data_IF_251788619542
#
_entry.id   IF_251788619542
#
_cell.length_a   1.000
_cell.length_b   1.000
_cell.length_c   1.000
_cell.angle_alpha   90.00
_cell.angle_beta   90.00
_cell.angle_gamma   90.00
#
_symmetry.space_group_name_H-M   'P 1'
#
loop_
_entity.id
_entity.type
_entity.pdbx_description
1 polymer ?
#
# COMPACT_ATOMS: atom_id res chain seq x y z
N UNK A 1 -6.49 -31.89 -7.34
CA UNK A 1 -5.46 -31.34 -8.40
C UNK A 1 -5.23 -30.23 -8.04
N UNK A 2 -3.61 -30.14 -8.20
CA UNK A 2 -2.81 -28.59 -7.60
C UNK A 2 -3.34 -27.76 -8.91
N UNK A 3 -3.42 -26.49 -8.19
CA UNK A 3 -4.16 -25.03 -9.55
C UNK A 3 -3.16 -24.92 -10.49
N UNK A 4 -3.09 -24.74 -11.41
CA UNK A 4 -2.35 -24.74 -12.38
C UNK A 4 -1.20 -23.33 -11.93
N UNK A 5 -0.45 -22.86 -12.89
CA UNK A 5 0.81 -22.27 -12.67
C UNK A 5 0.34 -20.68 -12.99
N UNK A 6 0.23 -19.79 -12.33
CA UNK A 6 -0.06 -18.02 -12.91
C UNK A 6 0.60 -17.66 -14.52
N UNK A 7 -0.28 -17.22 -14.95
CA UNK A 7 0.15 -16.63 -16.25
C UNK A 7 0.98 -15.26 -15.76
N UNK A 8 0.30 -14.66 -14.63
CA UNK A 8 0.06 -12.79 -14.29
C UNK A 8 0.57 -12.92 -12.80
N UNK A 9 1.41 -12.44 -12.45
CA UNK A 9 2.25 -11.98 -10.96
C UNK A 9 1.74 -10.43 -11.09
N UNK A 10 0.47 -9.95 -10.14
CA UNK A 10 0.18 -8.99 -10.42
C UNK A 10 0.95 -8.14 -8.77
N UNK A 11 1.38 -7.07 -8.41
CA UNK A 11 1.92 -6.84 -7.04
C UNK A 11 1.35 -5.28 -6.79
N UNK A 12 0.83 -5.28 -5.64
CA UNK A 12 0.80 -3.92 -4.95
C UNK A 12 2.46 -2.88 -4.91
N UNK A 13 2.72 -1.86 -5.05
CA UNK A 13 3.72 -1.49 -4.94
C UNK A 13 4.08 -1.08 -3.14
N UNK A 14 3.07 0.00 -2.81
CA UNK A 14 3.67 -0.05 -1.39
C UNK A 14 3.17 -1.46 -0.18
N UNK A 15 4.08 -1.16 0.74
CA UNK A 15 3.97 -2.41 1.70
C UNK A 15 4.49 -3.75 0.92
N UNK A 16 4.54 -3.85 -0.36
CA UNK A 16 5.15 -4.43 -1.25
C UNK A 16 6.35 -4.84 -1.61
N UNK A 17 6.51 -3.75 -2.53
CA UNK A 17 7.65 -3.84 -3.24
C UNK A 17 8.42 -2.93 -2.57
N UNK A 18 8.05 -1.84 -2.07
CA UNK A 18 8.42 -0.37 -1.42
C UNK A 18 7.81 -0.49 0.22
N UNK A 19 9.10 0.07 0.92
CA UNK A 19 8.13 1.00 2.06
C UNK A 19 8.17 -0.30 3.30
N UNK A 20 9.18 -0.81 3.24
CA UNK A 20 9.72 -1.92 4.48
C UNK A 20 11.56 -2.10 4.43
N UNK A 21 12.29 -1.39 4.49
CA UNK A 21 13.34 -1.87 5.49
C UNK A 21 13.68 -1.78 6.86
N UNK A 22 13.80 -3.28 7.11
CA UNK A 22 14.33 -3.23 8.59
C UNK A 22 15.48 -2.49 8.83
N UNK A 23 15.56 -1.43 9.15
CA UNK A 23 17.08 -0.42 9.44
C UNK A 23 17.30 -1.66 11.02
N UNK A 24 19.00 -2.57 10.73
CA UNK A 24 19.70 -2.82 11.75
C UNK A 24 20.29 -1.75 12.49
N UNK A 25 20.00 -1.75 13.94
CA UNK A 25 20.69 -0.58 14.58
C UNK A 25 22.26 -0.39 14.44
N UNK A 26 22.81 0.26 13.93
CA UNK A 26 24.44 0.54 13.72
C UNK A 26 25.02 0.78 15.22
N UNK A 27 24.87 -0.27 15.81
CA UNK A 27 25.88 -0.66 17.02
C UNK A 27 25.54 -2.08 17.50
N UNK A 28 26.87 -2.71 17.63
CA UNK A 28 26.84 -4.16 18.34
C UNK A 28 26.17 -4.31 19.45
N UNK A 29 25.13 -3.41 20.14
CA UNK A 29 25.04 -3.10 21.55
C UNK A 29 23.54 -2.73 21.82
N UNK A 30 22.55 -2.29 20.65
CA UNK A 30 21.51 -2.26 21.19
C UNK A 30 20.26 -3.03 20.96
N UNK A 31 19.71 -4.10 21.51
CA UNK A 31 18.68 -4.61 21.63
C UNK A 31 17.56 -3.97 20.90
N UNK A 32 17.32 -2.72 20.53
CA UNK A 32 16.13 -2.44 19.10
C UNK A 32 15.76 -3.13 18.44
N UNK A 33 14.46 -3.06 18.57
CA UNK A 33 13.79 -4.26 17.51
C UNK A 33 13.41 -3.62 16.70
N UNK A 34 13.65 -4.11 15.13
CA UNK A 34 13.72 -3.90 13.74
C UNK A 34 12.54 -2.56 13.59
N UNK A 35 13.07 -1.67 13.13
CA UNK A 35 11.92 -0.53 12.70
C UNK A 35 11.59 -0.78 10.81
N UNK A 36 10.19 -0.85 11.17
CA UNK A 36 9.11 -1.17 9.95
C UNK A 36 8.87 0.43 9.14
N UNK A 37 9.51 0.40 7.92
CA UNK A 37 9.31 1.97 7.49
C UNK A 37 7.95 1.98 6.53
N UNK A 38 6.88 2.09 6.94
CA UNK A 38 5.94 2.08 6.29
C UNK A 38 4.99 3.17 6.66
N UNK A 39 3.82 4.06 5.45
CA UNK A 39 2.89 5.09 6.12
C UNK A 39 2.64 4.75 7.20
N UNK A 40 1.72 3.81 7.25
CA UNK A 40 1.77 3.28 8.83
C UNK A 40 2.31 3.97 9.79
N UNK A 41 3.46 2.81 10.21
CA UNK A 41 4.55 4.15 10.77
C UNK A 41 4.85 5.18 11.17
N UNK A 42 4.85 5.77 9.68
CA UNK A 42 4.89 7.13 9.82
C UNK A 42 3.90 7.80 10.89
N UNK A 43 2.49 7.33 10.32
CA UNK A 43 0.91 7.74 11.08
C UNK A 43 1.55 7.37 12.35
N UNK A 44 1.96 6.74 12.62
CA UNK A 44 2.15 5.76 14.35
C UNK A 44 2.84 6.57 14.91
N UNK A 45 4.24 7.16 14.54
CA UNK A 45 5.24 8.12 14.74
C UNK A 45 4.51 9.65 14.97
N UNK A 46 3.84 10.28 13.76
CA UNK A 46 2.99 11.27 14.32
C UNK A 46 2.02 11.34 15.20
N UNK A 47 1.44 10.11 15.48
CA UNK A 47 0.18 10.43 16.53
C UNK A 47 0.94 10.45 17.78
N UNK A 48 2.08 9.34 18.01
CA UNK A 48 2.68 9.31 19.40
C UNK A 48 3.53 11.01 19.70
N UNK A 49 4.16 11.43 18.72
CA UNK A 49 4.60 12.88 18.90
C UNK A 49 3.94 13.91 19.21
N UNK A 50 2.23 13.90 18.53
CA UNK A 50 1.63 14.99 19.15
C UNK A 50 0.69 14.68 19.81
N UNK A 51 0.35 13.70 20.64
CA UNK A 51 -0.18 13.17 21.72
C UNK A 51 -2.14 12.84 21.21
N UNK A 52 -1.71 12.59 19.91
CA UNK A 52 -2.98 12.02 19.49
C UNK A 52 -3.30 10.66 19.59
N UNK A 53 -4.57 10.37 20.55
CA UNK A 53 -5.06 8.75 20.14
C UNK A 53 -4.39 7.43 19.06
N UNK A 54 -4.04 6.92 19.42
CA UNK A 54 -3.29 6.34 18.29
C UNK A 54 -4.21 5.29 17.39
N UNK A 55 -4.83 5.40 16.25
CA UNK A 55 -4.98 4.85 15.48
C UNK A 55 -6.41 5.93 14.68
N UNK A 56 -6.52 6.88 15.40
CA UNK A 56 -7.42 8.05 14.69
C UNK A 56 -7.08 8.51 13.60
N UNK A 57 -5.79 8.85 12.86
CA UNK A 57 -5.52 9.14 11.43
C UNK A 57 -5.79 8.16 10.17
N UNK A 58 -5.01 6.88 11.12
CA UNK A 58 -6.20 6.05 9.78
C UNK A 58 -7.42 5.53 9.94
N UNK A 59 -8.03 5.39 11.10
CA UNK A 59 -9.39 5.79 11.21
C UNK A 59 -10.32 6.80 10.24
N UNK A 60 -9.78 8.17 10.59
CA UNK A 60 -10.32 9.27 9.68
C UNK A 60 -10.10 9.14 8.12
N UNK A 61 -9.19 8.87 7.72
CA UNK A 61 -8.80 8.44 5.95
C UNK A 61 -9.95 7.24 5.67
N UNK A 62 -9.54 6.52 6.52
CA UNK A 62 -10.81 5.05 6.30
C UNK A 62 -12.72 5.83 6.10
N UNK A 63 -12.25 6.37 7.28
CA UNK A 63 -14.33 6.62 7.41
C UNK A 63 -14.39 7.79 6.72
N UNK A 64 -13.87 8.81 5.96
CA UNK A 64 -13.81 9.46 5.21
C UNK A 64 -14.18 9.20 3.68
N UNK A 65 -13.88 7.88 3.73
CA UNK A 65 -14.11 6.83 2.21
C UNK A 65 -14.10 7.69 0.68
N UNK A 66 -14.75 7.53 -0.20
CA UNK A 66 -15.27 7.64 -1.51
C UNK A 66 -14.86 9.12 -1.40
N UNK A 67 -15.48 10.19 -0.51
CA UNK A 67 -15.33 11.54 -0.63
C UNK A 67 -14.66 12.23 -0.03
N UNK A 68 -13.79 11.59 1.12
CA UNK A 68 -12.76 12.20 0.95
C UNK A 68 -11.43 12.37 0.32
N UNK A 69 -10.40 13.49 0.99
CA UNK A 69 -9.31 14.20 -0.27
C UNK A 69 -8.34 13.09 -0.18
N UNK A 70 -8.19 12.41 0.25
CA UNK A 70 -7.23 10.84 0.21
C UNK A 70 -7.85 10.18 -1.25
N UNK A 71 -9.07 9.86 -1.05
CA UNK A 71 -9.62 8.91 -2.03
C UNK A 71 -10.16 9.73 -3.36
N UNK A 72 -10.12 11.18 -3.49
CA UNK A 72 -9.97 11.88 -4.65
C UNK A 72 -8.39 11.58 -5.01
N UNK A 73 -7.82 12.64 -4.45
CA UNK A 73 -6.31 12.15 -5.04
C UNK A 73 -5.67 10.55 -5.45
N UNK A 74 -6.43 9.93 -4.65
CA UNK A 74 -6.05 8.40 -5.59
C UNK A 74 -6.52 8.21 -6.64
N UNK A 75 -7.77 8.62 -7.17
CA UNK A 75 -8.39 8.23 -8.50
C UNK A 75 -8.02 9.61 -9.20
N UNK A 76 -7.05 10.37 -8.74
CA UNK A 76 -6.65 11.24 -9.41
C UNK A 76 -8.10 12.50 -9.91
N UNK A 77 -8.51 12.71 -9.10
CA UNK A 77 -10.02 13.67 -9.20
C UNK A 77 -9.20 15.11 -8.31
N UNK A 78 -8.39 15.06 -7.99
CA UNK A 78 -7.80 16.41 -7.15
C UNK A 78 -6.55 16.29 -7.49
N UNK A 79 -5.60 17.52 -7.45
CA UNK A 79 -4.37 17.54 -7.66
C UNK A 79 -3.59 17.47 -6.63
N UNK A 80 -2.26 17.20 -6.33
CA UNK A 80 -1.32 16.88 -5.28
C UNK A 80 -0.67 18.52 -4.68
N UNK A 81 -1.56 19.20 -4.30
CA UNK A 81 -1.23 20.63 -4.06
C UNK A 81 -2.09 21.54 -2.18
N UNK A 82 -2.05 22.70 -2.56
CA UNK A 82 -2.91 22.83 -0.96
C UNK A 82 -4.06 22.75 -1.04
N UNK A 83 -5.05 22.61 -2.52
CA UNK A 83 -6.42 21.82 -2.16
C UNK A 83 -6.62 20.79 -1.26
N UNK A 84 -5.79 19.39 -1.98
CA UNK A 84 -5.55 18.46 -1.33
C UNK A 84 -5.21 18.66 -0.05
N UNK A 85 -4.20 19.52 0.42
CA UNK A 85 -3.75 19.14 1.64
C UNK A 85 -4.71 20.31 2.78
N UNK A 86 -5.65 21.25 2.34
CA UNK A 86 -6.71 21.98 3.11
C UNK A 86 -7.76 20.43 3.22
N UNK A 87 -7.93 19.92 2.10
CA UNK A 87 -9.37 19.01 2.27
C UNK A 87 -9.27 17.60 3.19
N UNK A 88 -7.98 17.27 3.12
CA UNK A 88 -6.81 16.38 3.77
C UNK A 88 -6.93 16.72 5.58
N UNK A 89 -6.38 17.69 5.49
CA UNK A 89 -6.76 18.68 6.98
C UNK A 89 -7.96 18.33 7.71
N UNK A 90 -8.97 19.09 6.81
CA UNK A 90 -10.39 19.13 7.13
C UNK A 90 -11.20 17.53 7.39
N UNK A 91 -10.68 16.74 6.25
CA UNK A 91 -10.99 15.20 6.87
C UNK A 91 -10.38 14.84 8.17
N UNK A 92 -9.41 15.03 8.62
CA UNK A 92 -8.66 14.69 9.53
C UNK A 92 -9.38 15.56 11.19
N UNK A 93 -9.74 16.60 10.76
CA UNK A 93 -10.41 17.38 11.82
C UNK A 93 -12.45 17.16 11.91
N UNK A 94 -12.50 16.18 11.37
CA UNK A 94 -14.26 15.88 11.52
C UNK A 94 -14.88 15.38 12.26
N UNK A 95 -15.18 16.32 12.93
CA UNK A 95 -15.63 15.86 14.36
C UNK A 95 -16.96 15.17 14.68
N UNK A 96 -17.50 14.55 13.88
CA UNK A 96 -18.48 13.18 14.19
C UNK A 96 -17.44 12.23 13.83
N UNK A 97 -16.62 12.19 13.03
CA UNK A 97 -15.85 11.07 13.02
C UNK A 97 -14.87 11.36 14.01
N UNK A 98 -14.40 12.12 14.64
CA UNK A 98 -13.99 12.02 16.16
C UNK A 98 -14.49 11.44 17.36
N UNK A 99 -15.69 12.61 17.41
CA UNK A 99 -16.73 11.53 18.80
C UNK A 99 -16.61 10.12 18.56
N UNK A 100 -17.17 9.75 17.16
CA UNK A 100 -17.29 8.13 17.22
C UNK A 100 -16.06 7.28 17.31
N UNK A 101 -15.03 7.93 17.13
CA UNK A 101 -13.73 7.17 17.34
C UNK A 101 -13.21 7.04 18.98
N UNK A 102 -13.47 8.42 19.19
CA UNK A 102 -13.48 8.70 20.72
C UNK A 102 -14.22 7.91 22.08
N UNK A 103 -15.28 7.60 21.64
CA UNK A 103 -16.72 6.46 22.15
C UNK A 103 -15.22 5.26 22.45
N UNK A 104 -15.11 4.38 21.03
CA UNK A 104 -14.37 3.35 21.04
C UNK A 104 -13.06 3.11 21.68
N UNK A 105 -12.15 4.76 21.74
CA UNK A 105 -11.10 5.07 22.45
C UNK A 105 -11.23 4.56 24.19
N UNK A 106 -12.14 4.99 24.42
CA UNK A 106 -12.75 5.34 25.82
C UNK A 106 -13.06 3.72 26.01
N UNK A 107 -13.64 3.40 25.68
CA UNK A 107 -14.43 1.78 25.56
C UNK A 107 -13.00 0.95 26.25
N UNK A 108 -11.79 1.00 25.07
CA UNK A 108 -10.75 0.07 25.00
C UNK A 108 -9.75 0.37 25.90
N UNK A 109 -9.79 2.15 26.48
CA UNK A 109 -8.44 2.44 27.41
C UNK A 109 -8.95 2.40 28.93
N UNK A 110 -10.05 3.01 29.10
CA UNK A 110 -10.74 3.07 30.47
C UNK A 110 -11.58 1.61 30.60
N UNK A 111 -11.94 1.06 30.00
CA UNK A 111 -12.57 -0.76 29.98
C UNK A 111 -13.95 -0.08 31.00
N UNK A 112 -14.40 1.23 30.22
CA UNK A 112 -15.98 1.59 29.86
C UNK A 112 -17.26 1.13 29.56
N UNK A 113 -17.96 0.88 29.86
CA UNK A 113 -19.17 0.50 29.48
C UNK A 113 -19.94 1.30 27.93
N UNK A 114 -19.77 0.84 26.95
CA UNK A 114 -20.25 1.61 25.65
C UNK A 114 -21.57 2.98 26.34
N UNK A 115 -22.40 2.19 27.01
CA UNK A 115 -23.28 3.86 27.64
C UNK A 115 -22.40 4.49 28.90
N UNK A 116 -21.36 4.31 29.58
CA UNK A 116 -20.74 5.28 30.23
C UNK A 116 -19.87 6.24 28.98
N UNK A 117 -19.15 5.46 28.27
CA UNK A 117 -18.34 6.10 27.24
C UNK A 117 -19.08 7.24 26.39
N UNK A 118 -20.07 6.81 26.18
CA UNK A 118 -21.25 8.07 24.77
C UNK A 118 -21.98 9.01 26.09
N UNK A 119 -22.06 9.00 27.41
CA UNK A 119 -22.72 9.79 28.27
C UNK A 119 -21.33 10.93 28.75
N UNK A 120 -19.71 10.23 28.53
CA UNK A 120 -18.70 11.45 28.75
C UNK A 120 -18.43 12.00 27.89
N UNK A 121 -19.02 11.27 27.05
CA UNK A 121 -18.92 12.01 25.17
C UNK A 121 -19.54 13.23 24.98
N UNK A 122 -20.65 12.93 25.33
CA UNK A 122 -21.81 14.00 25.97
C UNK A 122 -21.52 15.19 26.59
N UNK A 123 -20.84 15.33 27.44
CA UNK A 123 -20.79 16.17 28.00
C UNK A 123 -19.06 16.37 28.14
N UNK A 124 -17.82 15.75 27.35
CA UNK A 124 -16.47 15.83 27.73
C UNK A 124 -15.61 16.04 26.35
N UNK A 125 -15.88 15.69 25.40
CA UNK A 125 -15.18 14.90 23.71
C UNK A 125 -14.41 16.53 23.84
N UNK A 126 -13.09 16.28 23.90
CA UNK A 126 -11.87 17.09 23.47
C UNK A 126 -12.10 17.37 21.75
N UNK A 127 -11.61 18.70 21.51
CA UNK A 127 -11.81 18.99 20.50
C UNK A 127 -11.13 17.70 19.28
N UNK A 128 -11.65 17.93 17.83
CA UNK A 128 -10.22 16.87 16.97
C UNK A 128 -8.95 17.56 17.38
N UNK A 129 -8.11 16.50 17.00
CA UNK A 129 -6.60 17.10 17.26
C UNK A 129 -6.04 18.27 15.99
N UNK A 130 -5.36 19.28 16.60
CA UNK A 130 -4.59 19.86 15.48
C UNK A 130 -3.91 18.99 14.58
N UNK A 131 -4.09 18.50 13.20
CA UNK A 131 -2.75 17.78 12.56
C UNK A 131 -2.67 18.70 10.99
N UNK A 132 -1.71 18.95 11.08
CA UNK A 132 -1.11 19.59 10.18
C UNK A 132 -1.03 18.79 8.58
N UNK A 133 -2.19 18.40 7.93
CA UNK A 133 -2.29 17.53 6.95
C UNK A 133 -0.85 17.18 5.91
N UNK A 134 -0.61 18.36 5.77
CA UNK A 134 0.16 18.55 4.89
C UNK A 134 1.56 18.11 5.30
N UNK A 135 2.17 18.14 6.40
CA UNK A 135 3.49 18.05 7.07
C UNK A 135 3.30 16.31 7.22
N UNK A 136 2.43 15.62 7.75
CA UNK A 136 1.91 14.25 8.09
C UNK A 136 2.01 13.42 6.41
N UNK A 137 1.48 13.97 4.98
CA UNK A 137 1.10 13.48 3.85
C UNK A 137 3.05 13.18 3.59
N UNK A 138 3.52 14.50 3.67
CA UNK A 138 5.17 14.78 3.27
C UNK A 138 6.01 13.39 4.22
N UNK A 139 5.52 13.23 5.42
CA UNK A 139 6.36 12.45 6.20
C UNK A 139 5.51 11.11 6.33
N UNK A 140 4.67 10.80 5.56
CA UNK A 140 4.31 9.75 5.60
C UNK A 140 5.02 9.01 3.75
N UNK A 141 5.31 9.69 2.79
CA UNK A 141 5.42 9.89 1.49
C UNK A 141 6.79 9.57 1.56
N UNK A 142 7.70 10.37 2.51
CA UNK A 142 9.25 9.85 2.56
C UNK A 142 9.51 8.84 3.27
N UNK A 143 8.93 8.11 4.14
CA UNK A 143 9.42 6.71 4.70
C UNK A 143 8.74 5.70 3.70
N UNK A 144 7.58 5.91 2.55
CA UNK A 144 7.26 4.60 2.24
C UNK A 144 7.62 4.24 0.47
N UNK A 145 9.19 4.98 0.41
CA UNK A 145 9.82 4.68 -0.51
C UNK A 145 11.10 3.98 -1.21
N UNK A 146 11.88 3.42 0.22
CA UNK A 146 12.85 2.49 -0.01
C UNK A 146 12.21 0.89 -0.49
N UNK A 147 13.32 0.60 -1.10
CA UNK A 147 12.95 -0.75 -1.45
C UNK A 147 12.49 -1.53 -0.52
N UNK A 148 11.85 -2.68 -0.83
CA UNK A 148 11.97 -4.32 0.43
C UNK A 148 12.77 -4.96 0.13
N UNK A 149 13.85 -5.18 1.39
CA UNK A 149 14.93 -5.97 1.02
C UNK A 149 14.31 -7.45 0.47
N UNK A 150 13.62 -7.98 0.65
CA UNK A 150 13.38 -9.23 0.02
C UNK A 150 12.68 -9.49 -1.09
N UNK A 151 11.85 -7.97 -1.20
CA UNK A 151 10.70 -8.24 -2.92
C UNK A 151 11.60 -7.81 -4.05
N UNK A 152 12.63 -6.65 -3.31
CA UNK A 152 13.20 -5.63 -4.67
C UNK A 152 14.20 -6.57 -5.26
N UNK A 153 15.50 -7.27 -4.43
CA UNK A 153 16.13 -8.19 -5.05
C UNK A 153 15.52 -9.81 -5.51
N UNK A 154 14.30 -10.13 -5.29
CA UNK A 154 13.73 -11.02 -5.87
C UNK A 154 12.47 -10.23 -7.46
N UNK A 155 12.37 -9.68 -7.52
CA UNK A 155 11.50 -8.92 -8.60
C UNK A 155 13.01 -8.73 -9.61
N UNK A 156 13.50 -8.31 -9.13
CA UNK A 156 14.76 -8.05 -10.29
C UNK A 156 15.46 -9.24 -11.16
N UNK A 157 15.36 -10.31 -9.88
CA UNK A 157 15.47 -11.74 -10.63
C UNK A 157 14.42 -12.66 -11.47
N UNK A 158 13.29 -11.97 -10.92
CA UNK A 158 11.73 -12.76 -11.65
C UNK A 158 11.77 -12.17 -13.14
N UNK A 159 12.24 -11.05 -12.93
CA UNK A 159 11.63 -10.21 -14.55
C UNK A 159 13.08 -10.67 -15.34
N UNK A 160 14.48 -11.43 -14.73
CA UNK A 160 15.07 -12.09 -15.85
C UNK A 160 14.37 -13.23 -16.27
N UNK A 161 13.44 -13.98 -15.62
CA UNK A 161 13.17 -14.94 -16.19
C UNK A 161 12.09 -15.00 -16.57
N UNK A 162 11.11 -14.05 -16.46
CA UNK A 162 9.48 -13.56 -16.89
C UNK A 162 9.22 -14.25 -18.21
N UNK A 163 10.43 -13.33 -19.16
CA UNK A 163 9.83 -13.24 -20.68
C UNK A 163 10.12 -15.19 -21.05
N UNK A 164 11.61 -15.38 -20.62
CA UNK A 164 11.49 -17.07 -21.05
C UNK A 164 10.55 -17.89 -20.03
N UNK A 165 9.88 -17.63 -18.97
CA UNK A 165 8.81 -18.93 -17.97
C UNK A 165 7.38 -18.27 -18.73
N UNK A 166 7.03 -17.16 -19.67
CA UNK A 166 5.60 -16.81 -20.38
C UNK A 166 5.19 -16.24 -19.07
N UNK A 167 5.74 -15.75 -18.34
CA UNK A 167 4.58 -14.44 -17.22
C UNK A 167 4.59 -13.55 -18.09
N UNK A 168 3.69 -12.95 -17.36
CA UNK A 168 3.30 -11.78 -17.32
C UNK A 168 3.56 -11.21 -15.91
N UNK A 169 4.20 -9.74 -15.71
CA UNK A 169 4.78 -8.96 -14.19
C UNK A 169 4.37 -7.88 -14.17
N UNK A 170 3.38 -7.64 -13.09
CA UNK A 170 2.11 -6.53 -13.57
C UNK A 170 2.24 -5.98 -12.28
N UNK A 171 2.09 -4.79 -12.04
CA UNK A 171 1.58 -4.07 -10.76
C UNK A 171 0.22 -3.23 -10.48
N UNK A 172 -0.43 -3.01 -9.63
CA UNK A 172 -1.63 -2.59 -9.61
C UNK A 172 -1.50 -1.55 -8.13
N UNK A 173 -1.91 -0.26 -7.71
CA UNK A 173 -1.30 0.50 -7.02
C UNK A 173 -2.28 1.58 -6.97
N UNK A 174 -2.57 1.75 -5.43
CA UNK A 174 -3.63 2.82 -5.44
C UNK A 174 -1.94 3.96 -4.74
N UNK A 175 -1.89 5.39 -6.10
CA UNK A 175 -0.90 6.31 -6.00
C UNK A 175 -1.53 7.70 -5.89
N UNK A 176 -0.50 8.86 -5.92
CA UNK A 176 -0.86 10.46 -6.35
C UNK A 176 -0.21 10.84 -7.31
N UNK A 177 -0.43 11.71 -8.09
CA UNK A 177 0.31 12.06 -9.52
C UNK A 177 0.89 13.43 -8.71
N UNK A 178 1.99 13.32 -8.54
CA UNK A 178 2.77 14.27 -8.25
C UNK A 178 3.44 15.11 -8.87
N UNK A 179 3.58 16.38 -8.37
CA UNK A 179 3.94 18.25 -9.41
C UNK A 179 4.89 17.78 -9.87
N UNK A 180 5.31 17.89 -11.50
CA UNK A 180 6.11 18.33 -11.98
C UNK A 180 7.41 18.74 -11.24
N UNK A 181 8.62 18.10 -11.71
CA UNK A 181 9.75 18.64 -10.74
C UNK A 181 9.73 18.20 -9.57
N UNK A 182 8.90 17.79 -9.16
CA UNK A 182 8.72 17.37 -7.89
C UNK A 182 10.15 16.02 -7.79
N UNK A 183 10.51 16.21 -6.24
CA UNK A 183 11.95 15.48 -6.00
C UNK A 183 11.86 13.78 -6.12
N UNK A 184 10.35 13.50 -5.78
CA UNK A 184 10.17 12.23 -5.90
C UNK A 184 9.32 11.96 -7.50
N UNK A 185 9.25 12.38 -8.34
CA UNK A 185 9.38 11.95 -9.75
C UNK A 185 10.41 12.26 -10.75
N UNK A 186 11.05 13.27 -10.60
CA UNK A 186 12.64 13.93 -11.42
C UNK A 186 13.59 12.84 -11.08
N UNK A 187 14.08 12.99 -12.83
CA UNK A 187 14.95 11.65 -13.27
C UNK A 187 16.09 11.95 -12.80
N UNK A 188 16.70 13.18 -12.27
CA UNK A 188 17.61 13.47 -11.55
C UNK A 188 17.79 13.38 -10.20
N UNK A 189 16.96 12.83 -9.42
CA UNK A 189 17.10 12.66 -7.98
C UNK A 189 17.40 11.17 -8.01
N UNK A 190 17.70 10.67 -6.72
CA UNK A 190 17.72 9.28 -6.27
C UNK A 190 16.67 8.44 -6.20
N UNK A 191 15.41 8.83 -5.83
CA UNK A 191 14.57 9.15 -6.11
C UNK A 191 13.34 8.46 -6.85
N UNK A 192 13.47 9.83 -8.33
CA UNK A 192 12.62 9.62 -9.40
C UNK A 192 13.50 7.75 -10.34
N UNK A 193 14.91 8.52 -10.00
CA UNK A 193 16.01 7.11 -10.80
C UNK A 193 15.30 5.60 -10.62
N UNK A 194 15.11 5.54 -8.89
CA UNK A 194 14.55 4.13 -8.48
C UNK A 194 13.40 3.86 -8.78
N UNK A 195 12.37 5.14 -8.91
CA UNK A 195 10.99 4.72 -8.92
C UNK A 195 10.81 4.61 -10.57
N UNK A 196 11.52 4.59 -11.88
CA UNK A 196 12.20 4.64 -13.13
C UNK A 196 12.56 2.80 -12.95
N UNK A 197 13.37 2.99 -12.58
CA UNK A 197 13.82 1.21 -12.25
C UNK A 197 12.53 0.61 -11.91
N UNK A 198 12.33 0.37 -10.82
CA UNK A 198 11.34 -0.24 -10.35
C UNK A 198 9.79 -0.36 -11.42
N UNK A 199 9.40 1.01 -11.78
CA UNK A 199 8.29 0.46 -13.04
C UNK A 199 8.45 -0.17 -14.49
N UNK A 200 10.45 0.16 -13.98
CA UNK A 200 10.78 -0.63 -15.95
C UNK A 200 10.77 -2.40 -15.21
N UNK A 201 10.34 -2.77 -14.25
CA UNK A 201 9.99 -4.53 -13.74
C UNK A 201 8.85 -5.13 -14.25
N UNK A 202 7.82 -4.01 -14.72
CA UNK A 202 6.51 -4.27 -14.91
C UNK A 202 5.87 -4.54 -16.01
N UNK A 203 5.70 -5.48 -16.74
CA UNK A 203 5.08 -5.45 -18.35
C UNK A 203 3.36 -3.94 -18.47
N UNK A 204 3.12 -4.26 -16.88
CA UNK A 204 1.88 -3.48 -16.97
C UNK A 204 2.20 -3.19 -15.63
N UNK A 205 1.60 -1.50 -15.71
CA UNK A 205 1.49 -0.73 -13.87
C UNK A 205 0.33 0.14 -14.08
N UNK A 206 -0.91 -0.74 -13.79
CA UNK A 206 -1.93 0.33 -13.57
C UNK A 206 -1.85 0.75 -12.00
N UNK A 207 -1.85 2.47 -12.08
CA UNK A 207 -2.15 3.04 -11.32
C UNK A 207 -3.46 4.27 -11.16
N UNK A 208 -3.41 3.82 -9.79
CA UNK A 208 -5.27 4.77 -9.92
C UNK A 208 -5.33 5.93 -10.13
N UNK A 209 -4.34 6.83 -9.70
CA UNK A 209 -4.67 8.11 -10.12
C UNK A 209 -4.30 8.68 -11.99
N UNK A 210 -4.20 7.50 -12.00
CA UNK A 210 -3.89 7.60 -14.15
C UNK A 210 -5.22 7.46 -14.32
N UNK A 211 -5.74 5.96 -13.86
CA UNK A 211 -7.14 5.32 -14.55
C UNK A 211 -8.62 5.90 -14.18
N UNK A 212 -8.35 7.25 -13.23
CA UNK A 212 -9.66 7.49 -11.98
C UNK A 212 -10.38 6.61 -11.24
N UNK A 213 -9.62 5.17 -10.88
CA UNK A 213 -10.19 4.28 -9.61
C UNK A 213 -9.13 4.07 -8.94
N UNK A 214 -9.90 3.28 -8.17
CA UNK A 214 -9.24 2.94 -6.81
C UNK A 214 -9.23 1.42 -6.04
N UNK A 215 -8.11 0.93 -5.75
CA UNK A 215 -8.57 -0.33 -4.53
C UNK A 215 -9.15 -0.10 -3.50
N UNK A 216 -10.49 -0.57 -2.86
CA UNK A 216 -10.87 -1.69 -3.17
C UNK A 216 -11.96 -1.72 -4.15
N UNK A 217 -12.14 -0.93 -4.91
CA UNK A 217 -13.31 -0.59 -6.05
C UNK A 217 -13.38 -1.66 -6.78
N UNK A 218 -14.49 -2.35 -7.31
CA UNK A 218 -14.30 -3.63 -8.11
C UNK A 218 -14.23 -3.39 -9.54
N UNK A 219 -14.33 -1.80 -9.75
CA UNK A 219 -14.17 -1.38 -11.20
C UNK A 219 -12.66 -1.53 -11.68
N UNK A 220 -11.00 -1.52 -10.59
CA UNK A 220 -10.13 -0.97 -11.06
C UNK A 220 -9.66 -2.15 -11.25
N UNK A 221 -10.52 -3.23 -10.42
CA UNK A 221 -9.48 -4.97 -10.79
C UNK A 221 -10.05 -5.38 -12.27
N UNK A 222 -11.37 -5.71 -12.38
CA UNK A 222 -12.05 -5.54 -13.47
C UNK A 222 -10.98 -4.74 -15.16
N UNK A 223 -10.88 -3.68 -14.96
CA UNK A 223 -10.35 -2.87 -15.76
C UNK A 223 -8.36 -3.57 -15.86
N UNK A 224 -7.76 -3.92 -14.49
CA UNK A 224 -6.67 -4.53 -14.36
C UNK A 224 -6.97 -5.83 -15.48
N UNK A 225 -7.49 -6.70 -15.05
CA UNK A 225 -8.03 -7.85 -15.75
C UNK A 225 -8.24 -8.17 -17.29
N UNK A 226 -8.84 -6.90 -17.86
CA UNK A 226 -9.23 -6.69 -19.15
C UNK A 226 -7.43 -6.12 -19.69
N UNK A 227 -6.94 -5.24 -19.04
CA UNK A 227 -5.59 -4.85 -19.46
C UNK A 227 -4.79 -6.15 -19.59
N UNK A 228 -4.72 -7.05 -18.86
CA UNK A 228 -3.76 -7.86 -19.10
C UNK A 228 -3.79 -8.92 -20.08
N UNK A 229 -5.54 -9.37 -19.93
CA UNK A 229 -5.97 -10.02 -21.53
C UNK A 229 -5.46 -9.52 -22.42
N UNK A 230 -5.49 -8.08 -22.83
CA UNK A 230 -5.44 -7.53 -23.88
C UNK A 230 -3.82 -7.64 -24.03
N UNK A 231 -2.76 -7.42 -23.13
CA UNK A 231 -1.23 -7.67 -23.17
C UNK A 231 -1.08 -8.68 -23.84
N UNK A 232 -1.61 -9.72 -23.00
CA UNK A 232 -1.29 -11.58 -23.23
C UNK A 232 -1.62 -11.88 -24.96
N UNK A 233 -2.90 -11.10 -25.05
CA UNK A 233 -3.62 -11.57 -26.50
C UNK A 233 -2.54 -11.01 -27.80
N UNK A 234 -1.94 -9.63 -27.20
CA UNK A 234 -0.85 -9.00 -28.00
C UNK A 234 0.61 -9.57 -27.99
N UNK A 235 0.50 -10.78 -26.87
CA UNK A 235 1.64 -11.29 -26.84
C UNK A 235 1.74 -12.70 -27.81
N UNK A 236 0.40 -13.26 -28.04
CA UNK A 236 0.43 -14.18 -28.57
C UNK A 236 -0.13 -15.29 -28.12
N UNK A 237 -0.84 -14.75 -27.11
CA UNK A 237 -1.42 -15.83 -26.07
C UNK A 237 -2.79 -15.60 -26.62
N UNK A 238 -3.18 -17.00 -27.57
CA UNK A 238 -4.68 -16.93 -27.59
C UNK A 238 -5.72 -17.26 -27.03
N UNK A 239 -5.62 -17.92 -25.74
CA UNK A 239 -6.42 -18.18 -24.78
C UNK A 239 -6.39 -17.32 -23.63
N UNK A 240 -5.80 -15.98 -23.64
CA UNK A 240 -5.49 -15.14 -22.97
C UNK A 240 -5.75 -14.93 -21.64
N UNK A 241 -5.75 -14.30 -20.45
CA UNK A 241 -5.66 -14.11 -18.92
C UNK A 241 -7.34 -13.95 -18.73
N UNK A 242 -7.27 -14.94 -17.72
CA UNK A 242 -8.67 -14.75 -16.67
C UNK A 242 -8.21 -14.39 -15.42
N UNK A 243 -9.29 -13.89 -14.55
CA UNK A 243 -8.92 -13.50 -13.24
C UNK A 243 -8.29 -14.67 -12.63
N UNK A 244 -8.31 -15.91 -12.24
CA UNK A 244 -7.88 -17.15 -12.26
C UNK A 244 -6.44 -17.07 -12.17
N UNK A 245 -6.21 -16.61 -13.81
CA UNK A 245 -4.86 -16.70 -13.79
C UNK A 245 -4.00 -16.11 -12.96
N UNK A 246 -4.45 -14.83 -12.54
CA UNK A 246 -3.44 -14.03 -11.59
C UNK A 246 -3.23 -14.28 -10.64
N UNK A 247 -2.33 -13.49 -9.88
CA UNK A 247 -1.92 -14.24 -8.45
C UNK A 247 -1.59 -12.80 -7.92
N UNK A 248 -2.41 -12.01 -7.28
CA UNK A 248 -2.17 -10.57 -6.80
C UNK A 248 -1.58 -10.61 -5.47
N UNK A 249 -0.91 -9.88 -4.98
CA UNK A 249 0.28 -9.83 -3.85
C UNK A 249 -0.04 -8.23 -3.77
N UNK A 250 -0.80 -8.21 -2.38
CA UNK A 250 -0.84 -6.79 -1.35
C UNK A 250 -0.99 -6.98 0.12
N UNK A 251 -0.60 -5.78 0.82
CA UNK A 251 -0.42 -5.71 2.00
C UNK A 251 -2.11 -5.88 2.91
N UNK A 252 -2.86 -5.02 2.54
CA UNK A 252 -4.20 -4.92 2.79
C UNK A 252 -4.78 -6.28 2.25
N UNK A 253 -5.67 -6.23 3.42
CA UNK A 253 -6.67 -7.36 3.46
C UNK A 253 -7.89 -7.16 2.97
N UNK A 254 -8.03 -5.99 3.07
CA UNK A 254 -9.61 -5.61 2.03
C UNK A 254 -9.58 -5.60 0.20
N UNK A 255 -8.18 -5.18 0.06
CA UNK A 255 -7.63 -5.54 -1.15
C UNK A 255 -7.79 -6.94 -1.77
N UNK A 256 -7.30 -7.75 -0.99
CA UNK A 256 -7.31 -9.18 -1.51
C UNK A 256 -8.54 -9.55 -1.10
N UNK A 257 -9.52 -9.02 -0.60
CA UNK A 257 -10.80 -9.45 -0.48
C UNK A 257 -11.70 -8.79 -2.07
N UNK A 258 -11.61 -8.06 -2.13
CA UNK A 258 -12.15 -7.31 -3.64
C UNK A 258 -11.59 -8.60 -4.50
N UNK A 259 -10.14 -8.68 -4.64
CA UNK A 259 -8.99 -9.57 -5.77
C UNK A 259 -9.93 -10.90 -5.45
N UNK A 260 -10.47 -11.40 -4.58
CA UNK A 260 -10.89 -12.96 -4.74
C UNK A 260 -12.16 -12.85 -5.19
N UNK A 261 -12.87 -11.97 -4.62
CA UNK A 261 -14.51 -11.34 -5.07
C UNK A 261 -14.41 -11.98 -6.40
N UNK A 262 -13.68 -10.34 -7.19
CA UNK A 262 -13.44 -10.99 -8.87
C UNK A 262 -12.77 -12.42 -9.35
N UNK A 263 -12.57 -13.44 -8.50
CA UNK A 263 -12.16 -14.48 -9.24
C UNK A 263 -10.61 -14.70 -9.55
N UNK A 264 -9.82 -13.62 -8.65
CA UNK A 264 -7.76 -13.88 -8.39
C UNK A 264 -7.67 -14.51 -7.09
N UNK A 265 -6.47 -15.57 -7.49
CA UNK A 265 -5.61 -15.93 -6.40
C UNK A 265 -5.39 -14.53 -5.81
N UNK A 266 -4.87 -14.65 -4.53
CA UNK A 266 -4.24 -13.91 -3.26
C UNK A 266 -3.09 -14.00 -3.07
N UNK A 267 -2.10 -13.19 -2.48
CA UNK A 267 -1.04 -13.66 -1.49
C UNK A 267 -1.13 -12.61 -0.57
N UNK A 268 -1.76 -12.45 0.81
CA UNK A 268 -1.15 -11.33 1.81
C UNK A 268 0.25 -11.33 1.68
N UNK A 269 0.70 -10.57 2.12
CA UNK A 269 2.12 -9.40 2.42
C UNK A 269 2.07 -8.95 3.62
N UNK A 270 2.77 -10.01 4.61
CA UNK A 270 3.05 -9.29 5.71
C UNK A 270 3.77 -8.44 6.26
N UNK A 271 3.69 -7.19 6.72
CA UNK A 271 4.28 -5.94 6.99
C UNK A 271 5.59 -6.69 7.89
N UNK A 272 6.98 -6.45 7.06
CA UNK A 272 8.20 -6.64 7.79
C UNK A 272 8.49 -8.69 7.33
N UNK A 273 7.99 -9.28 6.70
CA UNK A 273 7.70 -10.34 6.43
C UNK A 273 7.65 -10.99 4.92
N UNK A 274 8.31 -10.07 4.37
CA UNK A 274 8.34 -10.00 2.52
C UNK A 274 8.91 -11.58 2.12
N UNK A 275 9.35 -11.80 3.00
CA UNK A 275 10.89 -12.71 3.25
C UNK A 275 9.53 -14.64 2.66
N UNK A 276 8.74 -14.01 3.12
CA UNK A 276 7.22 -15.28 2.89
C UNK A 276 6.46 -15.13 1.69
N UNK A 277 6.37 -13.76 1.59
CA UNK A 277 5.72 -13.87 0.17
C UNK A 277 6.81 -14.01 -1.22
N UNK A 278 7.98 -13.98 -0.65
CA UNK A 278 8.87 -14.38 -2.04
C UNK A 278 8.78 -15.90 -1.65
N UNK A 279 8.94 -16.31 -0.42
CA UNK A 279 8.73 -17.99 -0.53
C UNK A 279 7.37 -18.39 -1.70
N UNK A 280 6.40 -18.27 -1.17
CA UNK A 280 5.02 -18.49 -2.04
C UNK A 280 5.29 -18.26 -3.35
N UNK A 281 6.45 -16.81 -3.85
CA UNK A 281 6.54 -16.47 -5.22
C UNK A 281 7.27 -17.90 -5.96
N UNK A 282 8.29 -17.85 -5.06
CA UNK A 282 9.43 -19.27 -5.72
C UNK A 282 8.33 -20.73 -5.69
N UNK A 283 7.42 -20.80 -4.65
CA UNK A 283 6.64 -22.10 -4.99
C UNK A 283 5.42 -22.11 -6.21
N UNK A 284 4.93 -20.91 -6.27
CA UNK A 284 4.31 -20.61 -7.76
C UNK A 284 5.02 -20.52 -8.95
N UNK A 285 6.11 -20.22 -8.76
CA UNK A 285 6.81 -19.83 -10.42
C UNK A 285 7.87 -21.20 -10.27
N UNK A 286 8.03 -21.96 -9.30
CA UNK A 286 9.59 -22.81 -9.29
C UNK A 286 11.13 -22.07 -9.78
N UNK A 287 10.97 -20.71 -9.78
CA UNK A 287 12.24 -20.20 -9.75
C UNK A 287 12.84 -20.12 -8.24
N UNK A 288 13.91 -19.46 -8.32
CA UNK A 288 15.03 -19.73 -7.13
C UNK A 288 15.31 -17.75 -7.46
N UNK A 289 14.52 -16.91 -6.25
CA UNK A 289 14.14 -15.67 -6.07
C UNK A 289 15.07 -15.20 -4.71
N UNK A 290 14.88 -15.82 -3.93
CA UNK A 290 16.05 -15.40 -2.72
C UNK A 290 17.28 -15.32 -2.97
N UNK A 291 18.33 -14.68 -2.29
CA UNK A 291 19.97 -14.40 -2.11
C UNK A 291 19.61 -15.86 -1.92
N UNK A 292 21.58 -16.03 -2.27
CA UNK A 292 22.05 -17.05 -0.83
C UNK A 292 21.83 -16.12 0.07
N UNK A 293 21.37 -17.25 1.21
CA UNK A 293 21.34 -16.20 2.72
C UNK A 293 22.23 -17.08 3.25
N UNK A 294 23.81 -15.75 3.66
CA UNK A 294 24.71 -16.66 4.30
C UNK A 294 23.71 -17.25 5.58
N UNK A 295 23.97 -18.24 5.91
CA UNK A 295 23.57 -18.60 7.26
C UNK A 295 24.41 -18.16 8.21
N UNK A 296 23.91 -17.16 8.91
CA UNK A 296 23.64 -16.72 10.03
C UNK A 296 23.25 -17.30 11.43
#
# INVERSE_FOLDING_TARGET
MPSPPPKVLLFDIGGVCVGISLISPSSSHSNRPLQVVSPFAAILAYEKQNSIPIGWINTAISASGKTGAWAKLERGQIPLDSSFFSGFTSDLSDEKLWRNFYIKHLEKTRKETGAQAAEEVVFQVPAPPNIDGEKLYWQMMTVSRKPDSHMWPALQKLRKHAKQKGYIVAALSNTSIFPEGHEFNSPDTPDGIFHAELRGLFDLFVSSAHVGMRKPDEEIYHYTIDALDKLARERGDNDGVTAGDIVFFDDIGTNLRTGRKVGMRTVKVELGRADKAVEELERLTGLHLRGESSKL
#
